data_IF_252045193667
#
_entry.id   IF_252045193667
#
_cell.length_a   1.000
_cell.length_b   1.000
_cell.length_c   1.000
_cell.angle_alpha   90.00
_cell.angle_beta   90.00
_cell.angle_gamma   90.00
#
_symmetry.space_group_name_H-M   'P 1'
#
loop_
_entity.id
_entity.type
_entity.pdbx_description
1 polymer ?
#
# COMPACT_ATOMS: atom_id res chain seq x y z
N UNK A 1 13.47 -46.76 19.90
CA UNK A 1 12.20 -46.02 19.73
C UNK A 1 12.81 -44.46 20.21
N UNK A 2 13.56 -44.77 21.11
CA UNK A 2 13.69 -43.07 21.55
C UNK A 2 14.01 -41.78 20.61
N UNK A 3 14.74 -42.67 19.65
CA UNK A 3 15.82 -41.84 18.81
C UNK A 3 14.81 -41.07 17.19
N UNK A 4 13.26 -41.66 17.24
CA UNK A 4 12.49 -41.46 16.20
C UNK A 4 11.41 -40.42 17.14
N UNK A 5 11.30 -40.12 17.83
CA UNK A 5 10.57 -39.24 18.49
C UNK A 5 10.98 -38.16 18.81
N UNK A 6 12.13 -37.47 19.08
CA UNK A 6 13.27 -36.14 18.72
C UNK A 6 13.21 -35.95 17.49
N UNK A 7 13.43 -36.50 17.06
CA UNK A 7 13.96 -35.95 15.19
C UNK A 7 12.72 -35.36 14.63
N UNK A 8 11.44 -35.46 14.74
CA UNK A 8 9.92 -35.44 14.53
C UNK A 8 9.27 -34.06 14.92
N UNK A 9 10.10 -33.99 16.45
CA UNK A 9 10.02 -32.87 17.20
C UNK A 9 11.03 -31.69 16.84
N UNK A 10 12.14 -32.14 16.35
CA UNK A 10 12.37 -30.73 15.83
C UNK A 10 12.16 -30.35 14.84
N UNK A 11 11.66 -31.10 13.74
CA UNK A 11 10.91 -30.77 12.52
C UNK A 11 9.91 -29.70 12.33
N UNK A 12 9.18 -30.17 13.58
CA UNK A 12 7.81 -29.32 13.54
C UNK A 12 7.96 -28.14 14.07
N UNK A 13 9.22 -27.81 15.08
CA UNK A 13 9.70 -26.28 15.97
C UNK A 13 10.31 -25.52 14.47
N UNK A 14 10.82 -26.15 13.64
CA UNK A 14 11.09 -25.37 11.92
C UNK A 14 10.20 -24.83 11.64
N UNK A 15 8.83 -25.77 11.31
CA UNK A 15 7.90 -25.46 10.44
C UNK A 15 7.23 -23.99 11.35
N UNK A 16 7.41 -23.67 11.90
CA UNK A 16 6.31 -22.79 13.49
C UNK A 16 6.89 -21.17 13.01
N UNK A 17 8.47 -21.57 12.39
CA UNK A 17 8.80 -20.42 12.44
C UNK A 17 8.61 -19.83 10.82
N UNK A 18 8.62 -20.45 10.07
CA UNK A 18 8.90 -20.18 8.43
C UNK A 18 6.74 -18.98 8.81
N UNK A 19 6.10 -19.36 9.56
CA UNK A 19 4.66 -19.00 9.08
C UNK A 19 4.68 -17.28 9.63
N UNK A 20 5.42 -16.85 10.29
CA UNK A 20 6.00 -15.37 10.96
C UNK A 20 5.95 -14.16 9.83
N UNK A 21 6.02 -14.91 8.42
CA UNK A 21 6.25 -13.59 7.48
C UNK A 21 5.04 -13.43 6.62
N UNK A 22 4.25 -13.89 6.92
CA UNK A 22 2.99 -13.61 6.04
C UNK A 22 2.37 -12.24 7.05
N UNK A 23 2.98 -10.89 7.08
CA UNK A 23 2.48 -10.06 7.33
C UNK A 23 1.37 -9.82 7.30
N UNK A 24 -0.08 -9.32 7.82
CA UNK A 24 -0.96 -8.90 7.69
C UNK A 24 -1.27 -8.00 7.01
N UNK A 25 -1.82 -8.04 5.94
CA UNK A 25 -2.46 -6.84 4.89
C UNK A 25 -3.15 -6.09 5.18
N UNK A 26 -2.77 -5.39 6.22
CA UNK A 26 -3.39 -4.15 7.03
C UNK A 26 -3.74 -3.19 6.04
N UNK A 27 -4.66 -2.73 6.05
CA UNK A 27 -5.44 -1.65 5.01
C UNK A 27 -4.98 -0.46 5.45
N UNK A 28 -3.59 -0.13 6.09
CA UNK A 28 -2.95 0.91 6.55
C UNK A 28 -1.75 1.53 5.43
N UNK A 29 -2.03 0.73 4.06
CA UNK A 29 -1.01 1.49 3.10
C UNK A 29 -1.36 1.72 1.90
N UNK A 30 -2.80 2.54 2.31
CA UNK A 30 -3.67 3.15 1.17
C UNK A 30 -3.19 4.89 1.26
N UNK A 31 -2.37 4.60 -0.28
CA UNK A 31 -2.05 6.40 -0.40
C UNK A 31 -2.98 6.74 -1.20
N UNK A 32 -4.55 7.31 -1.14
CA UNK A 32 -5.03 7.68 -1.83
C UNK A 32 -4.78 8.93 -2.56
N UNK A 33 -4.22 9.85 -1.52
CA UNK A 33 -3.75 11.87 -2.32
C UNK A 33 -2.39 11.34 -2.93
N UNK A 34 -2.06 12.13 -3.94
CA UNK A 34 -0.61 12.65 -4.11
C UNK A 34 -0.02 13.10 -3.06
N UNK A 35 1.49 12.41 -3.01
CA UNK A 35 2.13 12.44 -1.06
C UNK A 35 3.28 13.99 -1.47
N UNK A 36 3.23 14.49 -2.70
CA UNK A 36 3.76 15.63 -2.95
C UNK A 36 3.17 16.74 -2.51
N UNK A 37 2.15 16.64 -2.19
CA UNK A 37 0.92 17.99 -1.70
C UNK A 37 1.60 18.09 0.16
N UNK A 38 2.66 17.20 0.54
CA UNK A 38 2.57 16.99 1.87
C UNK A 38 4.25 16.60 2.03
N UNK A 39 4.89 16.74 0.63
CA UNK A 39 6.34 16.66 0.48
C UNK A 39 7.26 17.50 1.52
N UNK A 40 6.67 18.27 2.33
CA UNK A 40 7.67 19.08 3.40
C UNK A 40 7.34 18.49 4.89
N UNK A 41 5.85 17.94 5.30
CA UNK A 41 5.64 17.08 6.36
C UNK A 41 6.21 15.75 6.57
N UNK A 42 6.63 15.25 4.92
CA UNK A 42 6.85 14.07 4.73
C UNK A 42 8.65 14.04 4.30
N UNK A 43 9.04 14.92 4.54
CA UNK A 43 10.56 15.35 4.27
C UNK A 43 11.23 14.82 2.73
N UNK A 44 9.93 14.76 1.63
CA UNK A 44 10.38 13.97 0.36
C UNK A 44 11.55 14.57 -0.11
N UNK A 45 12.38 13.63 -0.59
CA UNK A 45 13.65 14.55 -1.12
C UNK A 45 13.27 14.10 -2.57
N UNK A 46 13.78 15.53 -3.63
CA UNK A 46 13.76 15.66 -5.38
C UNK A 46 13.55 14.05 -5.85
N UNK A 47 14.84 13.63 -5.57
CA UNK A 47 14.43 11.99 -6.46
C UNK A 47 13.17 11.40 -5.95
N UNK A 48 12.90 11.19 -4.80
CA UNK A 48 11.21 10.33 -4.47
C UNK A 48 10.32 11.50 -4.89
N UNK A 49 10.01 12.62 -5.14
CA UNK A 49 9.36 13.27 -5.90
C UNK A 49 9.06 12.88 -7.34
N UNK A 50 10.17 13.15 -7.64
CA UNK A 50 10.48 12.39 -9.33
C UNK A 50 9.87 11.34 -9.69
N UNK A 51 10.00 9.97 -8.76
CA UNK A 51 9.61 8.69 -8.80
C UNK A 51 8.26 8.89 -8.72
N UNK A 52 7.62 9.76 -7.64
CA UNK A 52 6.26 9.54 -7.35
C UNK A 52 5.65 10.07 -8.78
N UNK A 53 6.09 11.34 -9.15
CA UNK A 53 5.39 12.02 -10.38
C UNK A 53 5.06 11.04 -11.49
N UNK A 54 6.70 10.10 -11.63
CA UNK A 54 6.32 9.24 -12.74
C UNK A 54 5.33 8.20 -12.44
N UNK A 55 5.24 7.81 -11.41
CA UNK A 55 3.92 6.67 -10.92
C UNK A 55 2.42 7.65 -11.51
N UNK A 56 2.51 8.58 -10.37
CA UNK A 56 1.20 9.22 -10.57
C UNK A 56 0.71 9.25 -12.39
N UNK A 57 1.62 9.52 -13.31
CA UNK A 57 1.76 9.68 -14.65
C UNK A 57 1.37 8.91 -15.51
N UNK A 58 1.49 7.47 -15.07
CA UNK A 58 1.49 6.20 -15.12
C UNK A 58 0.08 6.09 -15.46
N UNK A 59 -0.45 6.32 -13.90
CA UNK A 59 -1.42 6.24 -13.54
C UNK A 59 -2.23 6.53 -13.94
N UNK A 60 -2.61 8.32 -13.94
CA UNK A 60 -3.29 8.93 -14.61
C UNK A 60 -3.78 8.26 -16.30
N UNK A 61 -2.58 8.03 -16.70
CA UNK A 61 -2.64 7.53 -18.46
C UNK A 61 -3.28 6.24 -18.64
N UNK A 62 -3.10 4.95 -17.67
CA UNK A 62 -4.06 3.83 -17.23
C UNK A 62 -5.33 4.11 -17.03
N UNK A 63 -5.96 5.33 -16.19
CA UNK A 63 -7.08 5.69 -15.91
C UNK A 63 -7.84 6.12 -17.38
N UNK A 64 -7.25 7.07 -17.77
CA UNK A 64 -8.07 7.07 -18.90
C UNK A 64 -8.21 6.08 -19.99
N UNK A 65 -7.53 5.20 -20.35
CA UNK A 65 -7.67 3.87 -21.34
C UNK A 65 -8.18 2.86 -20.87
N UNK A 66 -8.89 2.76 -18.99
CA UNK A 66 -9.75 1.94 -18.84
C UNK A 66 -10.96 2.55 -18.84
N UNK A 67 -11.27 3.88 -19.16
CA UNK A 67 -12.57 4.40 -19.09
C UNK A 67 -12.71 5.03 -20.54
N UNK A 68 -11.58 4.80 -21.25
CA UNK A 68 -12.22 4.01 -22.66
C UNK A 68 -12.47 2.95 -23.38
N UNK A 69 -12.08 2.04 -22.43
CA UNK A 69 -12.05 0.65 -22.64
C UNK A 69 -13.89 -0.12 -21.84
N UNK A 70 -13.93 0.47 -21.15
CA UNK A 70 -15.07 -0.10 -19.98
C UNK A 70 -15.67 1.04 -20.03
N UNK A 71 -16.33 2.10 -21.17
CA UNK A 71 -17.17 2.65 -20.50
C UNK A 71 -18.56 2.42 -20.76
N UNK A 72 -19.03 1.04 -21.10
CA UNK A 72 -20.02 0.67 -20.87
C UNK A 72 -21.01 -0.24 -19.86
N UNK A 73 -19.99 -0.48 -18.69
CA UNK A 73 -19.57 -1.45 -18.26
C UNK A 73 -19.69 -0.53 -16.52
N UNK A 74 -20.22 0.22 -16.06
CA UNK A 74 -20.05 0.93 -15.02
C UNK A 74 -19.29 0.07 -13.63
N UNK A 75 -19.89 -1.56 -13.37
CA UNK A 75 -19.48 -2.09 -12.71
C UNK A 75 -17.62 -2.99 -12.94
N UNK A 76 -17.53 -2.63 -13.91
CA UNK A 76 -16.17 -3.41 -14.93
C UNK A 76 -15.07 -2.16 -14.29
N UNK A 77 -15.87 -1.26 -15.12
CA UNK A 77 -15.14 0.26 -14.85
C UNK A 77 -14.67 0.48 -13.49
N UNK A 78 -15.49 0.68 -12.59
CA UNK A 78 -14.96 0.64 -11.07
C UNK A 78 -14.29 0.10 -10.57
N UNK A 79 -14.08 -1.42 -11.01
CA UNK A 79 -13.37 -2.83 -10.40
C UNK A 79 -11.90 -2.06 -10.85
N UNK A 80 -11.98 -1.85 -12.27
CA UNK A 80 -10.88 -1.52 -12.75
C UNK A 80 -9.90 -0.19 -12.22
N UNK A 81 -10.67 0.89 -11.95
CA UNK A 81 -9.86 2.20 -11.29
C UNK A 81 -9.45 1.80 -10.06
N UNK A 82 -10.29 0.43 -9.68
CA UNK A 82 -10.21 0.53 -7.62
C UNK A 82 -8.77 -0.48 -7.57
N UNK A 83 -8.53 -1.54 -8.77
CA UNK A 83 -7.12 -1.94 -9.14
C UNK A 83 -5.89 -1.03 -9.44
N UNK A 84 -6.32 -0.03 -10.33
CA UNK A 84 -5.38 0.78 -10.45
C UNK A 84 -4.74 1.94 -9.56
N UNK A 85 -6.35 1.91 -8.77
CA UNK A 85 -5.50 3.13 -7.31
C UNK A 85 -4.73 2.09 -6.45
N UNK A 86 -4.98 1.05 -6.20
CA UNK A 86 -4.15 0.15 -5.37
C UNK A 86 -2.67 -0.01 -5.72
N UNK A 87 -2.91 -0.69 -7.31
CA UNK A 87 -1.61 -0.45 -7.93
C UNK A 87 -0.93 0.79 -7.81
N UNK A 88 -1.07 1.72 -7.70
CA UNK A 88 -0.25 3.24 -7.59
C UNK A 88 0.03 3.43 -6.05
N UNK A 89 -0.90 3.11 -5.09
CA UNK A 89 -1.02 3.14 -3.79
C UNK A 89 0.27 2.24 -3.40
N UNK A 90 0.53 1.08 -3.75
CA UNK A 90 1.11 0.18 -3.60
C UNK A 90 2.78 0.50 -3.79
N UNK A 91 2.80 1.28 -5.30
CA UNK A 91 3.92 1.39 -5.72
C UNK A 91 4.94 2.84 -5.09
N UNK A 92 3.75 4.05 -4.68
CA UNK A 92 4.17 4.66 -3.83
C UNK A 92 4.76 4.52 -2.65
N UNK A 93 3.90 3.84 -1.78
CA UNK A 93 3.98 3.36 -0.57
C UNK A 93 5.72 2.65 -0.38
N UNK A 94 6.48 2.75 -1.55
CA UNK A 94 7.81 1.34 -1.88
C UNK A 94 8.48 2.88 -1.65
N UNK A 95 8.11 3.28 -2.30
CA UNK A 95 8.99 4.91 -2.12
C UNK A 95 9.33 5.10 -1.33
N UNK A 96 8.74 5.24 -0.12
CA UNK A 96 8.81 5.62 1.39
C UNK A 96 9.39 4.54 1.43
N UNK A 97 10.50 5.59 2.82
CA UNK A 97 11.01 5.04 3.80
C UNK A 97 9.92 4.63 4.82
N UNK A 98 10.83 4.17 5.73
CA UNK A 98 9.75 3.04 6.92
C UNK A 98 9.39 4.49 7.97
N UNK A 99 10.24 5.67 8.21
CA UNK A 99 9.94 6.81 9.33
C UNK A 99 8.73 7.61 8.33
N UNK A 100 9.09 7.77 6.87
CA UNK A 100 8.00 8.78 6.07
C UNK A 100 6.86 7.67 6.13
N UNK A 101 6.58 6.04 6.11
CA UNK A 101 5.39 5.18 6.30
C UNK A 101 4.65 5.50 7.52
N UNK A 102 5.26 5.35 8.56
CA UNK A 102 4.72 5.68 9.77
C UNK A 102 4.30 7.17 9.98
N UNK A 103 5.11 8.40 9.27
CA UNK A 103 4.12 9.90 9.41
C UNK A 103 3.02 10.11 8.51
N UNK A 104 2.84 9.08 7.23
CA UNK A 104 2.09 9.20 6.25
C UNK A 104 0.84 8.62 7.20
N UNK A 105 0.86 7.48 7.86
CA UNK A 105 -0.18 6.93 8.47
C UNK A 105 -0.81 7.60 9.91
N UNK A 106 0.17 8.70 10.10
CA UNK A 106 -0.28 9.65 11.32
C UNK A 106 -0.82 10.75 10.76
N UNK A 107 -0.63 11.40 9.53
CA UNK A 107 -0.97 12.39 9.00
C UNK A 107 -2.57 12.22 8.33
N UNK A 108 -2.50 10.70 8.33
CA UNK A 108 -4.30 10.04 7.44
C UNK A 108 -4.76 10.29 9.12
N UNK A 109 -4.49 9.58 9.82
CA UNK A 109 -5.31 9.71 11.34
C UNK A 109 -6.04 10.78 11.90
N UNK A 110 -4.50 11.73 12.08
CA UNK A 110 -4.89 12.99 12.73
C UNK A 110 -6.04 13.87 11.61
N UNK A 111 -5.44 13.89 10.35
CA UNK A 111 -6.27 15.12 9.37
C UNK A 111 -7.76 14.41 9.23
N UNK A 112 -8.02 13.02 9.15
CA UNK A 112 -9.38 12.44 8.58
C UNK A 112 -10.06 12.27 10.15
N UNK A 113 -9.90 11.71 10.77
CA UNK A 113 -10.53 10.87 12.63
C UNK A 113 -11.22 12.30 13.10
N UNK A 114 -10.70 13.46 12.53
CA UNK A 114 -11.22 14.69 13.38
C UNK A 114 -12.73 15.29 12.75
N UNK A 115 -12.26 14.92 11.45
CA UNK A 115 -13.83 15.19 10.15
C UNK A 115 -14.73 14.21 10.60
N UNK A 116 -14.66 13.24 11.85
CA UNK A 116 -15.86 12.91 11.79
C UNK A 116 -16.33 12.21 13.21
N UNK A 117 -15.97 13.64 14.15
CA UNK A 117 -16.90 14.16 15.48
C UNK A 117 -17.52 15.55 15.56
N UNK A 118 -17.55 15.95 14.23
CA UNK A 118 -18.37 17.10 14.29
C UNK A 118 -19.67 16.55 13.42
N UNK A 119 -20.48 15.72 13.50
CA UNK A 119 -21.39 15.37 12.78
C UNK A 119 -22.54 15.03 13.75
#
# INVERSE_FOLDING_TARGET
MHKFVTRNLIALLLAVFAISAYGQDSPESIVLYDPIFWKDDLKLKSEQCNEIRAVNMEFYEKILDTYEESANDSRELNRALLQCSVERSNQIWQIFSPKQRKKWMKLWHERYTEVGNDG
#
